data_IF_953993149348
#
_entry.id   IF_953993149348
#
_cell.length_a   1.000
_cell.length_b   1.000
_cell.length_c   1.000
_cell.angle_alpha   90.00
_cell.angle_beta   90.00
_cell.angle_gamma   90.00
#
_symmetry.space_group_name_H-M   'P 1'
#
loop_
_entity.id
_entity.type
_entity.pdbx_description
1 polymer ?
#
# COMPACT_ATOMS: atom_id res chain seq x y z
N UNK A 1 23.59 -9.55 -17.29
CA UNK A 1 22.94 -8.20 -16.29
C UNK A 1 22.44 -8.60 -15.05
N UNK A 2 22.73 -8.44 -13.88
CA UNK A 2 22.00 -8.90 -12.57
C UNK A 2 21.07 -7.79 -12.26
N UNK A 3 19.83 -8.38 -11.73
CA UNK A 3 18.93 -7.42 -10.58
C UNK A 3 19.82 -5.98 -9.63
N UNK A 4 19.43 -4.67 -9.77
CA UNK A 4 20.48 -4.27 -9.18
C UNK A 4 19.82 -4.05 -7.53
N UNK A 5 21.14 -3.76 -7.08
CA UNK A 5 20.84 -3.87 -5.51
C UNK A 5 20.91 -2.47 -4.70
N UNK A 6 20.39 -2.41 -3.76
CA UNK A 6 19.98 -0.87 -3.58
C UNK A 6 20.73 -1.03 -1.53
N UNK A 7 21.13 -0.26 -0.74
CA UNK A 7 22.09 -0.21 0.05
C UNK A 7 21.50 0.22 1.04
N UNK A 8 20.85 0.17 2.52
CA UNK A 8 20.23 0.63 3.41
C UNK A 8 21.15 0.20 4.34
N UNK A 9 21.32 1.38 5.71
CA UNK A 9 21.79 1.18 6.94
C UNK A 9 21.05 0.23 7.65
N UNK A 10 19.72 -0.32 7.52
CA UNK A 10 19.07 -1.15 8.06
C UNK A 10 19.34 -2.71 7.90
N UNK A 11 19.79 -2.61 6.01
CA UNK A 11 19.61 -4.08 5.56
C UNK A 11 20.47 -4.43 4.76
N UNK A 12 21.86 -3.59 4.82
CA UNK A 12 23.16 -3.90 4.03
C UNK A 12 22.52 -3.90 2.80
N UNK A 13 22.87 -4.86 1.85
CA UNK A 13 22.86 -4.27 0.34
C UNK A 13 22.06 -5.72 -0.18
N UNK A 14 21.18 -5.60 -0.83
CA UNK A 14 19.61 -6.38 -1.31
C UNK A 14 19.00 -5.91 -2.84
N UNK A 15 19.01 -6.99 -3.39
CA UNK A 15 18.42 -7.20 -4.66
C UNK A 15 16.69 -6.45 -4.89
N UNK A 16 16.74 -5.04 -5.42
CA UNK A 16 15.31 -4.25 -5.71
C UNK A 16 14.33 -4.67 -5.86
N UNK A 17 14.37 -6.35 -6.26
CA UNK A 17 13.38 -6.86 -6.10
C UNK A 17 12.68 -8.45 -5.18
N UNK A 18 13.42 -8.36 -4.09
CA UNK A 18 13.81 -9.01 -2.63
C UNK A 18 12.02 -8.60 -2.14
N UNK A 19 11.49 -9.58 -1.56
CA UNK A 19 10.59 -9.50 -0.67
C UNK A 19 10.78 -8.62 0.53
N UNK A 20 12.07 -9.08 1.30
CA UNK A 20 12.46 -8.19 2.12
C UNK A 20 12.53 -6.83 2.36
N UNK A 21 12.93 -6.54 1.19
CA UNK A 21 12.62 -4.76 0.52
C UNK A 21 10.87 -4.47 1.49
N UNK A 22 10.16 -4.83 1.13
CA UNK A 22 8.44 -4.76 0.77
C UNK A 22 8.22 -4.45 2.76
N UNK A 23 8.62 -5.11 3.67
CA UNK A 23 9.24 -4.75 5.06
C UNK A 23 10.30 -3.74 5.75
N UNK A 24 10.77 -3.17 4.21
CA UNK A 24 11.84 -2.23 5.36
C UNK A 24 11.34 -0.78 4.67
N UNK A 25 10.68 -0.81 3.20
CA UNK A 25 10.44 0.56 2.45
C UNK A 25 9.55 0.96 3.48
N UNK A 26 8.72 1.10 4.78
CA UNK A 26 7.84 1.81 5.67
C UNK A 26 9.19 2.33 6.44
N UNK A 27 9.74 2.55 6.64
CA UNK A 27 11.14 2.34 7.84
C UNK A 27 12.48 3.29 7.33
N UNK A 28 12.41 2.78 5.57
CA UNK A 28 13.59 3.70 5.20
C UNK A 28 13.79 5.37 5.59
N UNK A 29 15.17 5.70 5.35
CA UNK A 29 15.07 7.38 5.42
C UNK A 29 14.57 7.70 4.07
N UNK A 30 14.28 9.17 4.13
CA UNK A 30 13.64 9.73 2.65
C UNK A 30 14.65 9.79 1.70
N UNK A 31 15.96 9.78 1.62
CA UNK A 31 17.08 9.88 0.55
C UNK A 31 17.10 8.64 0.34
N UNK A 32 17.37 7.28 1.43
CA UNK A 32 16.87 6.19 1.10
C UNK A 32 15.91 5.53 -0.01
N UNK A 33 14.78 6.07 0.76
CA UNK A 33 13.47 5.56 -0.43
C UNK A 33 13.59 6.23 -1.60
N UNK A 34 14.07 7.32 -1.80
CA UNK A 34 14.41 7.87 -3.14
C UNK A 34 15.16 7.05 -4.43
N UNK A 35 16.01 6.75 -3.28
CA UNK A 35 17.36 5.98 -4.32
C UNK A 35 16.96 4.65 -4.83
N UNK A 36 16.09 3.66 -3.63
CA UNK A 36 15.54 2.62 -3.97
C UNK A 36 14.52 2.68 -5.02
N UNK A 37 13.49 3.81 -4.91
CA UNK A 37 12.22 3.77 -6.31
C UNK A 37 13.30 4.54 -7.68
N UNK A 38 14.48 5.56 -7.18
CA UNK A 38 14.62 5.64 -8.80
C UNK A 38 15.44 4.16 -9.07
N UNK A 39 16.31 3.13 -8.42
CA UNK A 39 17.23 1.97 -8.88
C UNK A 39 15.86 1.63 -9.58
N UNK A 40 14.79 1.16 -9.01
CA UNK A 40 13.44 0.58 -9.62
C UNK A 40 13.08 0.98 -10.36
N UNK A 41 12.71 2.21 -10.96
CA UNK A 41 12.14 2.63 -11.70
C UNK A 41 13.51 2.36 -13.15
N UNK A 42 14.57 2.47 -13.27
CA UNK A 42 15.24 2.51 -14.07
C UNK A 42 15.34 1.05 -14.67
N UNK A 43 15.42 0.29 -13.74
CA UNK A 43 15.25 -1.59 -13.63
C UNK A 43 14.04 -2.00 -14.96
N UNK A 44 13.09 -1.40 -14.07
CA UNK A 44 11.65 -1.53 -15.00
C UNK A 44 11.72 -1.60 -16.33
N UNK A 45 12.55 0.32 -16.51
CA UNK A 45 12.50 0.57 -18.12
C UNK A 45 13.23 -0.55 -18.82
N UNK A 46 14.72 -0.96 -18.06
CA UNK A 46 15.49 -2.20 -18.71
C UNK A 46 14.76 -3.31 -18.83
N UNK A 47 13.83 -3.71 -18.12
CA UNK A 47 13.16 -4.58 -18.09
C UNK A 47 12.32 -4.94 -19.48
N UNK A 48 11.68 -3.28 -19.75
CA UNK A 48 10.88 -3.00 -20.85
C UNK A 48 11.05 -3.03 -22.29
N UNK A 49 12.62 -2.78 -22.12
CA UNK A 49 13.63 -2.54 -23.74
C UNK A 49 14.05 -4.04 -23.69
N UNK A 50 14.45 -4.58 -22.86
CA UNK A 50 15.45 -6.09 -23.01
C UNK A 50 14.54 -7.01 -22.79
N UNK A 51 13.29 -7.06 -22.45
CA UNK A 51 12.84 -8.11 -21.61
C UNK A 51 12.34 -8.99 -22.28
N UNK A 52 12.06 -9.28 -23.69
CA UNK A 52 12.13 -9.75 -25.05
C UNK A 52 13.10 -10.92 -25.59
N UNK A 53 14.26 -10.78 -24.81
CA UNK A 53 15.44 -11.61 -24.79
C UNK A 53 15.56 -12.83 -24.04
N UNK A 54 15.13 -13.83 -24.05
CA UNK A 54 15.11 -14.98 -22.88
C UNK A 54 16.99 -14.93 -22.51
N UNK A 55 17.70 -14.48 -22.64
CA UNK A 55 19.07 -14.19 -22.32
C UNK A 55 19.81 -13.14 -21.13
N UNK A 56 18.68 -12.62 -21.58
CA UNK A 56 18.35 -10.64 -20.30
C UNK A 56 17.64 -11.82 -19.45
N UNK A 57 16.18 -12.89 -19.52
CA UNK A 57 15.16 -12.86 -18.61
C UNK A 57 16.35 -13.82 -17.71
N UNK A 58 16.93 -14.70 -18.70
CA UNK A 58 17.84 -16.30 -17.83
C UNK A 58 18.96 -15.69 -16.98
N UNK A 59 19.08 -14.11 -17.06
CA UNK A 59 19.95 -14.22 -16.34
C UNK A 59 19.10 -13.03 -14.69
N UNK A 60 18.49 -13.29 -14.74
CA UNK A 60 17.84 -12.36 -13.37
C UNK A 60 17.42 -13.51 -12.71
N UNK A 61 17.82 -13.34 -11.22
CA UNK A 61 17.46 -14.64 -10.26
C UNK A 61 15.95 -14.18 -9.81
N UNK A 62 15.03 -15.16 -9.97
CA UNK A 62 13.77 -15.52 -9.38
C UNK A 62 12.89 -15.67 -10.27
N UNK A 63 13.20 -15.12 -11.87
CA UNK A 63 12.35 -16.00 -12.96
C UNK A 63 12.02 -17.61 -12.80
N UNK A 64 10.65 -17.86 -12.71
CA UNK A 64 10.23 -19.41 -12.96
C UNK A 64 11.19 -20.52 -14.14
N UNK A 65 11.66 -21.52 -13.99
CA UNK A 65 12.27 -22.23 -14.88
C UNK A 65 10.62 -22.33 -15.66
N UNK A 66 11.02 -22.70 -17.42
CA UNK A 66 9.64 -23.63 -18.28
C UNK A 66 8.84 -22.71 -18.33
N UNK A 67 9.22 -21.26 -18.01
CA UNK A 67 7.74 -19.91 -18.52
C UNK A 67 8.44 -19.38 -19.78
N UNK A 68 7.85 -19.26 -20.84
CA UNK A 68 8.35 -17.88 -21.91
C UNK A 68 8.52 -16.94 -21.58
N UNK A 69 9.48 -15.80 -22.72
CA UNK A 69 10.22 -14.69 -22.67
C UNK A 69 9.06 -14.03 -21.58
N UNK A 70 8.14 -13.83 -22.76
CA UNK A 70 6.70 -12.86 -22.85
C UNK A 70 5.96 -12.77 -21.45
N UNK A 71 5.86 -14.26 -20.73
CA UNK A 71 5.40 -14.76 -19.42
C UNK A 71 6.20 -14.03 -18.17
N UNK A 72 7.68 -14.40 -18.54
CA UNK A 72 8.70 -13.98 -17.39
C UNK A 72 8.77 -12.56 -17.45
N UNK A 73 8.77 -11.54 -19.02
CA UNK A 73 8.77 -10.07 -18.91
C UNK A 73 7.65 -9.67 -18.46
N UNK A 74 6.32 -10.30 -18.28
CA UNK A 74 5.28 -10.01 -17.50
C UNK A 74 5.52 -10.41 -15.92
N UNK A 75 5.40 -11.29 -15.34
CA UNK A 75 6.19 -11.13 -14.16
C UNK A 75 6.91 -10.55 -13.50
N UNK A 76 8.61 -9.97 -14.48
CA UNK A 76 9.23 -8.92 -13.56
C UNK A 76 8.19 -7.77 -13.73
N UNK A 77 7.86 -7.01 -14.60
CA UNK A 77 7.65 -5.48 -14.31
C UNK A 77 5.94 -5.87 -13.70
N UNK A 78 5.07 -6.82 -13.54
CA UNK A 78 4.54 -7.07 -12.37
C UNK A 78 4.69 -6.45 -10.80
N UNK A 79 5.87 -7.49 -11.07
CA UNK A 79 6.68 -7.52 -9.52
C UNK A 79 7.15 -5.62 -9.45
N UNK A 80 8.04 -4.93 -10.32
CA UNK A 80 8.42 -3.78 -10.46
C UNK A 80 7.02 -2.65 -10.28
N UNK A 81 6.20 -3.21 -10.77
CA UNK A 81 4.99 -2.11 -10.74
C UNK A 81 4.32 -1.80 -9.16
N UNK A 82 4.26 -3.25 -8.83
CA UNK A 82 3.73 -3.25 -7.24
C UNK A 82 4.52 -2.72 -6.44
N UNK A 83 5.88 -2.90 -6.62
CA UNK A 83 7.26 -2.43 -5.70
C UNK A 83 7.27 -0.60 -5.59
N UNK A 84 7.22 -0.04 -6.68
CA UNK A 84 6.89 1.14 -7.57
C UNK A 84 6.02 2.28 -6.59
N UNK A 85 4.68 1.27 -6.72
CA UNK A 85 3.69 1.69 -5.65
C UNK A 85 3.97 1.73 -4.46
N UNK A 86 4.20 0.42 -3.91
CA UNK A 86 4.25 0.17 -2.42
C UNK A 86 5.61 1.97 -2.29
N UNK A 87 6.24 1.82 -3.03
CA UNK A 87 7.89 2.74 -2.82
C UNK A 87 7.13 4.01 -2.52
N UNK A 88 6.39 4.73 -3.31
CA UNK A 88 5.31 5.76 -3.23
C UNK A 88 4.50 5.60 -2.06
N UNK A 89 3.86 4.98 -2.05
CA UNK A 89 3.04 5.05 -0.84
C UNK A 89 3.55 5.61 0.74
N UNK A 90 4.79 4.50 0.48
CA UNK A 90 5.62 5.23 1.91
C UNK A 90 6.36 6.13 1.49
N UNK A 91 6.47 6.90 0.46
CA UNK A 91 7.87 7.66 0.42
C UNK A 91 7.50 9.18 1.09
N UNK A 92 8.21 10.29 1.93
CA UNK A 92 8.04 10.96 2.68
C UNK A 92 8.57 12.88 2.22
N UNK A 93 7.58 13.28 1.79
CA UNK A 93 5.75 13.02 1.40
C UNK A 93 5.48 12.02 1.00
N UNK A 94 4.19 11.12 1.01
CA UNK A 94 3.45 10.25 0.40
C UNK A 94 3.44 10.87 -0.95
N UNK A 95 3.66 9.94 -2.02
CA UNK A 95 3.70 9.73 -3.75
C UNK A 95 2.86 9.20 -4.04
N UNK A 96 1.69 8.55 -3.42
CA UNK A 96 0.46 7.35 -3.42
C UNK A 96 -0.08 7.83 -4.91
N UNK A 97 -0.16 9.17 -5.46
CA UNK A 97 -1.10 9.52 -6.70
C UNK A 97 0.03 9.27 -7.96
N UNK A 98 1.49 9.39 -7.69
CA UNK A 98 1.79 8.97 -8.80
C UNK A 98 2.11 7.37 -9.29
N UNK A 99 1.70 6.97 -8.35
CA UNK A 99 1.65 5.45 -8.59
C UNK A 99 0.28 4.91 -9.33
N UNK A 100 -0.96 5.22 -9.67
CA UNK A 100 -1.93 5.14 -10.61
C UNK A 100 -1.24 4.60 -11.97
N UNK A 101 -0.87 4.77 -12.90
CA UNK A 101 -0.44 3.80 -13.55
C UNK A 101 0.03 2.71 -13.86
N UNK A 102 0.95 2.63 -12.49
CA UNK A 102 1.82 1.30 -12.13
C UNK A 102 0.76 0.50 -11.19
N UNK A 103 -0.37 0.81 -10.58
CA UNK A 103 -1.33 -0.09 -9.98
C UNK A 103 -2.08 -0.66 -10.56
N UNK A 104 -2.68 0.14 -12.01
CA UNK A 104 -3.38 -0.04 -12.94
C UNK A 104 -3.00 -1.45 -13.47
N UNK A 105 -1.55 -1.04 -14.14
CA UNK A 105 -0.23 -2.56 -14.49
C UNK A 105 -0.67 -3.90 -13.71
N UNK A 106 -0.42 -3.95 -12.51
CA UNK A 106 -0.78 -4.86 -11.14
C UNK A 106 -2.13 -5.60 -11.69
N UNK A 107 -3.21 -4.67 -11.47
CA UNK A 107 -4.15 -4.96 -11.99
C UNK A 107 -4.86 -6.13 -12.63
N UNK A 108 -4.64 -4.95 -13.99
CA UNK A 108 -4.30 -5.43 -15.53
C UNK A 108 -4.02 -7.07 -15.62
N UNK A 109 -2.38 -7.18 -15.08
CA UNK A 109 -2.10 -8.19 -15.25
C UNK A 109 -2.48 -9.26 -14.27
N UNK A 110 -2.86 -8.94 -13.00
CA UNK A 110 -3.84 -9.80 -12.11
C UNK A 110 -4.97 -10.45 -13.43
N UNK A 111 -5.72 -9.55 -13.72
CA UNK A 111 -6.55 -10.14 -14.23
C UNK A 111 -6.93 -10.68 -15.68
N UNK A 112 -5.64 -10.72 -16.69
CA UNK A 112 -5.43 -11.02 -17.62
C UNK A 112 -4.78 -12.82 -16.96
N UNK A 113 -4.40 -13.21 -16.25
CA UNK A 113 -3.93 -14.20 -15.12
C UNK A 113 -5.04 -15.43 -14.18
N UNK A 114 -6.16 -14.37 -13.95
CA UNK A 114 -6.77 -15.21 -13.24
C UNK A 114 -8.60 -15.08 -13.44
N UNK A 115 -8.98 -15.61 -13.11
CA UNK A 115 -10.53 -16.39 -13.56
C UNK A 115 -10.97 -15.05 -13.42
N UNK A 116 -12.53 -14.61 -14.23
CA UNK A 116 -13.43 -13.80 -14.85
C UNK A 116 -13.85 -13.62 -13.59
N UNK A 117 -13.60 -12.12 -12.18
CA UNK A 117 -14.59 -12.00 -11.42
C UNK A 117 -13.74 -11.87 -10.07
N UNK A 118 -12.73 -12.87 -10.33
CA UNK A 118 -11.81 -12.75 -8.89
C UNK A 118 -11.10 -11.58 -8.98
N UNK A 119 -10.86 -10.71 -8.10
CA UNK A 119 -10.88 -9.27 -7.58
C UNK A 119 -9.12 -9.25 -7.07
N UNK A 120 -7.99 -8.97 -7.10
CA UNK A 120 -7.10 -8.51 -6.10
C UNK A 120 -7.11 -7.15 -5.54
N UNK A 121 -7.93 -7.41 -3.79
CA UNK A 121 -8.30 -6.36 -3.33
C UNK A 121 -7.50 -5.09 -2.78
N UNK A 122 -6.27 -5.53 -2.86
CA UNK A 122 -5.09 -4.79 -2.37
C UNK A 122 -4.83 -3.67 -3.54
N UNK A 123 -4.22 -4.20 -4.93
CA UNK A 123 -4.26 -2.88 -5.53
C UNK A 123 -5.34 -2.30 -5.86
N UNK A 124 -6.56 -2.84 -5.93
CA UNK A 124 -7.53 -1.88 -5.57
C UNK A 124 -7.76 -0.98 -4.69
N UNK A 125 -7.37 -1.44 -3.32
CA UNK A 125 -7.27 -0.23 -2.22
C UNK A 125 -5.86 0.73 -2.48
N UNK A 126 -5.31 0.56 -3.07
CA UNK A 126 -4.17 1.38 -2.99
C UNK A 126 -4.57 2.90 -4.58
N UNK A 127 -5.29 1.93 -5.47
CA UNK A 127 -5.98 2.60 -6.80
C UNK A 127 -6.87 3.56 -5.98
N UNK A 128 -7.57 3.41 -4.91
CA UNK A 128 -8.83 3.35 -4.11
C UNK A 128 -8.12 5.25 -3.58
N UNK A 129 -7.08 4.63 -3.20
CA UNK A 129 -6.37 5.53 -2.36
C UNK A 129 -5.08 6.77 -3.49
N UNK A 130 -4.82 6.31 -3.81
CA UNK A 130 -3.99 6.77 -5.54
C UNK A 130 -4.93 7.72 -5.63
N UNK A 131 -6.28 7.50 -6.58
CA UNK A 131 -7.32 8.48 -7.31
C UNK A 131 -7.60 9.66 -6.17
N UNK A 132 -8.19 8.95 -5.31
CA UNK A 132 -8.73 10.13 -3.61
C UNK A 132 -7.42 10.73 -3.34
N UNK A 133 -6.44 11.31 -3.52
CA UNK A 133 -5.56 12.08 -3.37
C UNK A 133 -5.33 12.98 -4.97
N UNK A 134 -6.64 12.97 -5.92
CA UNK A 134 -6.54 13.63 -7.62
C UNK A 134 -8.07 14.40 -7.58
N UNK A 135 -7.67 15.77 -7.56
CA UNK A 135 -8.87 16.47 -7.64
C UNK A 135 -9.80 16.09 -9.45
N UNK A 136 -10.84 15.89 -9.04
CA UNK A 136 -11.96 15.52 -10.10
C UNK A 136 -12.12 14.11 -10.30
N UNK A 137 -11.23 12.91 -10.03
CA UNK A 137 -11.04 11.60 -9.70
C UNK A 137 -12.46 10.87 -8.35
N UNK A 138 -13.23 11.77 -7.74
CA UNK A 138 -13.38 11.08 -6.68
C UNK A 138 -14.42 10.25 -7.36
N UNK A 139 -15.75 9.69 -8.38
CA UNK A 139 -16.11 8.87 -8.33
C UNK A 139 -15.54 7.77 -8.85
N UNK A 140 -14.27 7.62 -9.47
CA UNK A 140 -12.81 6.51 -9.96
C UNK A 140 -12.29 5.99 -8.37
N UNK A 141 -12.22 6.76 -7.91
CA UNK A 141 -12.05 6.31 -6.44
C UNK A 141 -12.89 5.34 -5.52
N UNK A 142 -13.87 5.93 -5.82
CA UNK A 142 -15.26 5.08 -5.02
C UNK A 142 -15.55 4.12 -5.56
N UNK A 143 -15.28 4.24 -7.07
CA UNK A 143 -15.34 2.53 -7.17
C UNK A 143 -14.73 1.53 -6.92
N UNK A 144 -13.30 1.69 -6.97
CA UNK A 144 -11.87 0.89 -6.55
C UNK A 144 -12.41 0.87 -5.17
N UNK A 145 -12.71 1.58 -4.21
CA UNK A 145 -13.20 1.29 -3.03
C UNK A 145 -14.11 0.60 -2.97
N UNK A 146 -15.54 0.68 -3.25
CA UNK A 146 -16.27 -0.35 -3.66
C UNK A 146 -15.82 -1.67 -3.86
N UNK A 147 -15.42 -1.97 -4.94
CA UNK A 147 -14.85 -3.55 -5.70
C UNK A 147 -14.09 -4.08 -4.63
N UNK A 148 -13.07 -3.06 -3.63
CA UNK A 148 -12.30 -3.79 -2.72
C UNK A 148 -12.82 -4.23 -1.80
N UNK A 149 -13.57 -3.23 -1.19
CA UNK A 149 -14.38 -3.74 0.23
C UNK A 149 -15.64 -4.53 -0.06
N UNK A 150 -16.49 -4.69 -0.65
CA UNK A 150 -17.34 -5.97 -1.40
C UNK A 150 -16.41 -6.80 -1.69
N UNK A 151 -15.59 -7.18 -1.89
CA UNK A 151 -14.82 -8.44 -1.99
C UNK A 151 -14.31 -8.91 -0.96
N UNK A 152 -13.32 -7.32 0.07
CA UNK A 152 -12.65 -8.04 1.29
C UNK A 152 -13.78 -6.98 2.71
N UNK A 153 -14.42 -7.47 2.86
CA UNK A 153 -16.19 -6.33 3.34
C UNK A 153 -15.27 -6.73 5.36
N UNK A 154 -14.86 -7.11 5.68
CA UNK A 154 -14.03 -7.32 7.18
C UNK A 154 -12.41 -7.10 6.96
N UNK A 155 -12.27 -6.32 7.97
CA UNK A 155 -10.41 -6.51 8.86
C UNK A 155 -9.93 -7.44 8.94
N UNK A 156 -9.28 -8.23 8.40
CA UNK A 156 -8.66 -9.44 8.61
C UNK A 156 -7.16 -9.18 8.13
N UNK A 157 -6.28 -10.31 7.23
CA UNK A 157 -5.00 -10.11 6.67
C UNK A 157 -4.91 -8.87 6.37
N UNK A 158 -3.55 -8.44 6.82
CA UNK A 158 -2.91 -7.33 6.06
C UNK A 158 -3.95 -6.08 6.38
N UNK A 159 -4.47 -6.26 7.58
CA UNK A 159 -4.63 -4.85 8.47
C UNK A 159 -4.26 -3.40 8.42
N UNK A 160 -2.77 -3.71 8.02
CA UNK A 160 -2.93 -2.06 7.89
C UNK A 160 -2.82 -1.48 6.79
N UNK A 161 -2.97 -1.88 5.52
CA UNK A 161 -3.40 -1.70 4.61
C UNK A 161 -5.39 -1.05 4.41
N UNK A 162 -5.69 -2.45 5.14
CA UNK A 162 -7.34 -2.32 5.28
C UNK A 162 -7.65 -1.14 6.02
N UNK A 163 -6.98 -0.44 7.04
CA UNK A 163 -7.02 0.71 7.94
C UNK A 163 -6.37 1.62 7.52
N UNK A 164 -5.58 1.72 6.84
CA UNK A 164 -5.43 2.96 6.13
C UNK A 164 -5.83 3.50 4.52
N UNK A 165 -6.67 2.18 4.25
CA UNK A 165 -7.63 2.49 2.47
C UNK A 165 -8.86 2.99 3.33
N UNK A 166 -9.33 2.21 4.30
CA UNK A 166 -10.85 2.54 4.78
C UNK A 166 -10.93 3.97 5.60
N UNK A 167 -9.76 4.22 6.30
CA UNK A 167 -9.51 5.97 6.56
C UNK A 167 -9.61 6.86 5.25
N UNK A 168 -8.65 6.83 4.29
CA UNK A 168 -9.19 7.35 3.26
C UNK A 168 -10.38 7.09 2.53
N UNK A 169 -10.95 6.26 2.47
CA UNK A 169 -12.56 5.64 2.14
C UNK A 169 -13.41 6.52 2.93
N UNK A 170 -13.13 6.96 4.09
CA UNK A 170 -14.01 7.53 4.54
C UNK A 170 -13.76 8.93 5.11
N UNK A 171 -12.72 9.72 4.31
CA UNK A 171 -12.48 11.10 4.02
C UNK A 171 -13.21 11.44 2.36
N UNK A 172 -13.15 10.14 1.55
CA UNK A 172 -13.66 10.54 0.52
C UNK A 172 -15.23 10.68 0.40
N UNK A 173 -15.60 9.84 1.30
CA UNK A 173 -17.14 9.73 1.72
C UNK A 173 -17.38 11.03 2.01
N UNK A 174 -16.60 11.66 3.19
CA UNK A 174 -17.45 13.05 3.63
C UNK A 174 -17.41 13.89 2.66
N UNK A 175 -15.97 14.18 1.88
CA UNK A 175 -15.98 15.34 0.94
C UNK A 175 -16.94 14.99 -0.14
N UNK A 176 -17.44 13.61 -0.52
CA UNK A 176 -18.99 13.60 -1.40
C UNK A 176 -19.94 14.05 -0.54
N UNK A 177 -20.10 14.75 0.91
CA UNK A 177 -21.45 14.50 1.26
C UNK A 177 -22.27 13.11 2.09
N UNK A 178 -21.25 12.03 1.87
CA UNK A 178 -22.05 10.41 1.72
C UNK A 178 -21.87 10.18 3.13
N UNK A 179 -22.14 10.75 4.17
CA UNK A 179 -22.26 11.12 5.78
C UNK A 179 -22.03 9.71 6.51
N UNK A 180 -23.35 8.71 5.74
CA UNK A 180 -23.99 7.42 6.35
C UNK A 180 -22.52 6.47 6.19
N UNK A 181 -22.16 6.45 4.86
CA UNK A 181 -21.76 5.72 4.26
C UNK A 181 -19.87 5.61 4.91
N UNK A 182 -19.88 7.02 4.82
CA UNK A 182 -18.33 7.33 5.73
C UNK A 182 -18.50 6.57 7.36
N UNK A 183 -19.53 6.77 8.09
CA UNK A 183 -19.61 6.60 9.32
C UNK A 183 -19.44 4.76 9.42
N UNK A 184 -19.69 4.28 8.56
CA UNK A 184 -19.77 2.84 8.53
C UNK A 184 -18.15 2.02 8.19
N UNK A 185 -17.24 3.38 7.88
CA UNK A 185 -15.86 2.45 7.12
C UNK A 185 -15.30 3.02 8.62
N UNK A 186 -15.88 4.29 9.40
CA UNK A 186 -15.19 4.56 10.57
C UNK A 186 -15.28 3.40 11.79
N UNK A 187 -16.63 3.49 11.70
CA UNK A 187 -16.93 2.21 12.44
C UNK A 187 -16.18 1.01 12.84
N UNK A 188 -15.62 0.24 11.19
CA UNK A 188 -14.65 -0.54 11.66
C UNK A 188 -13.50 -0.53 11.59
N UNK A 189 -13.12 0.56 11.43
CA UNK A 189 -11.81 1.31 12.24
C UNK A 189 -11.57 1.09 13.47
N UNK A 190 -12.60 1.78 14.44
CA UNK A 190 -12.79 1.81 15.24
C UNK A 190 -13.29 0.67 16.43
N UNK A 191 -13.71 -0.72 15.86
CA UNK A 191 -14.17 -1.89 16.10
C UNK A 191 -12.74 -2.73 16.05
N UNK A 192 -12.11 -2.69 14.94
CA UNK A 192 -10.79 -3.07 15.29
C UNK A 192 -9.88 -3.01 16.40
N UNK A 193 -9.77 -1.74 16.05
CA UNK A 193 -8.79 -0.94 17.65
C UNK A 193 -9.18 -1.48 19.05
N UNK A 194 -10.99 -1.65 18.82
CA UNK A 194 -11.99 -2.66 19.88
C UNK A 194 -11.15 -3.86 20.42
N UNK A 195 -11.44 -4.41 19.29
CA UNK A 195 -10.94 -6.04 19.13
C UNK A 195 -9.44 -6.49 19.39
N UNK A 196 -8.78 -5.49 18.69
CA UNK A 196 -6.86 -5.82 18.63
C UNK A 196 -6.36 -4.64 19.72
N UNK A 197 -6.66 -4.52 21.01
CA UNK A 197 -5.71 -3.40 21.53
C UNK A 197 -4.26 -3.19 21.81
N UNK A 198 -3.89 -4.50 21.26
CA UNK A 198 -2.19 -4.82 21.24
C UNK A 198 -1.75 -5.00 19.79
N UNK A 199 -2.99 -4.89 19.06
CA UNK A 199 -2.90 -5.34 17.54
C UNK A 199 -1.81 -4.16 16.90
N UNK A 200 -0.95 -2.94 17.33
CA UNK A 200 -1.16 -2.04 17.00
C UNK A 200 -0.12 -0.82 18.07
N UNK A 201 1.14 -0.51 17.88
CA UNK A 201 0.92 1.15 18.85
C UNK A 201 0.42 1.88 18.89
N UNK A 202 0.06 3.02 19.36
CA UNK A 202 -1.03 4.05 19.30
C UNK A 202 -0.15 5.03 18.25
N UNK A 203 0.71 5.68 18.14
CA UNK A 203 1.77 6.50 16.96
C UNK A 203 1.57 5.69 16.09
N UNK A 204 1.60 4.38 15.94
CA UNK A 204 1.53 3.61 14.21
C UNK A 204 0.17 3.84 13.90
N UNK A 205 -0.87 3.49 14.92
CA UNK A 205 -2.25 3.74 14.13
C UNK A 205 -2.65 5.10 13.76
N UNK A 206 -2.43 5.92 14.39
CA UNK A 206 -2.09 7.47 14.09
C UNK A 206 -1.97 7.68 12.93
N UNK A 207 -0.28 7.35 13.10
CA UNK A 207 0.45 7.32 11.79
C UNK A 207 -0.94 6.82 10.17
N UNK A 208 -0.73 5.68 10.46
CA UNK A 208 -1.68 4.93 9.63
C UNK A 208 -2.70 5.61 9.12
N UNK A 209 -4.02 6.05 10.08
CA UNK A 209 -5.23 6.46 9.99
C UNK A 209 -5.16 7.78 9.27
N UNK A 210 -4.39 8.52 9.98
CA UNK A 210 -4.18 10.06 10.04
C UNK A 210 -3.52 10.63 8.11
N UNK A 211 -4.25 11.35 7.67
CA UNK A 211 -3.41 12.00 6.82
C UNK A 211 -3.01 13.40 7.03
N UNK A 212 -1.46 13.66 6.92
CA UNK A 212 -1.11 15.44 7.09
C UNK A 212 -1.59 16.41 5.80
N UNK A 213 -1.72 16.04 4.86
CA UNK A 213 -2.96 16.71 3.60
C UNK A 213 -3.74 16.92 3.86
N UNK A 214 -4.39 16.23 4.68
CA UNK A 214 -6.28 16.46 4.80
C UNK A 214 -6.70 17.51 5.49
N UNK A 215 -7.21 18.18 5.16
CA UNK A 215 -7.95 19.60 5.45
C UNK A 215 -9.04 19.14 6.41
N UNK A 216 -9.46 19.58 7.38
CA UNK A 216 -10.91 19.44 8.49
C UNK A 216 -10.63 18.46 9.37
N UNK A 217 -12.20 17.95 10.17
CA UNK A 217 -11.98 16.84 11.03
C UNK A 217 -11.58 15.72 11.41
N UNK A 218 -10.87 15.07 11.73
CA UNK A 218 -10.58 13.93 11.94
C UNK A 218 -11.61 12.77 12.58
N UNK A 219 -12.67 12.75 11.84
CA UNK A 219 -13.84 11.87 12.50
C UNK A 219 -13.62 10.74 12.97
N UNK A 220 -12.29 10.03 12.78
CA UNK A 220 -11.93 8.75 13.29
C UNK A 220 -11.05 9.02 14.50
N UNK A 221 -10.05 9.83 14.76
CA UNK A 221 -9.37 10.05 16.07
C UNK A 221 -9.67 11.13 17.01
N UNK A 222 -10.82 12.03 16.38
CA UNK A 222 -11.11 12.67 17.74
C UNK A 222 -12.59 12.44 17.94
N UNK A 223 -12.97 10.73 17.84
CA UNK A 223 -13.91 10.13 18.16
C UNK A 223 -13.41 9.52 19.82
N UNK A 224 -14.76 9.79 20.45
CA UNK A 224 -14.63 9.84 22.03
C UNK A 224 -13.99 8.15 22.38
N UNK A 225 -14.24 7.39 21.56
CA UNK A 225 -14.03 6.02 21.78
C UNK A 225 -12.67 5.66 21.79
N UNK A 226 -11.81 6.54 20.57
CA UNK A 226 -11.08 6.22 19.97
C UNK A 226 -10.15 7.03 21.20
N UNK A 227 -10.01 8.39 21.24
CA UNK A 227 -9.45 8.82 22.05
C UNK A 227 -8.96 7.93 23.51
N UNK A 228 -10.41 7.51 24.31
CA UNK A 228 -10.35 6.57 25.32
C UNK A 228 -9.30 5.75 25.27
N UNK A 229 -9.09 4.77 24.30
CA UNK A 229 -8.68 3.72 24.38
C UNK A 229 -7.18 4.16 23.72
N UNK A 230 -7.11 5.19 22.86
CA UNK A 230 -5.54 5.94 23.07
C UNK A 230 -5.00 6.33 24.53
N UNK A 231 -5.75 6.53 25.28
CA UNK A 231 -5.09 7.50 26.43
C UNK A 231 -5.14 6.18 27.60
N UNK A 232 -5.76 4.73 27.40
CA UNK A 232 -5.55 3.73 28.35
C UNK A 232 -4.24 3.15 27.87
N UNK A 233 -3.52 3.46 26.36
CA UNK A 233 -2.35 2.88 26.19
C UNK A 233 -0.92 3.69 26.36
N UNK A 234 -0.29 2.90 27.21
CA UNK A 234 0.86 3.22 27.18
C UNK A 234 2.51 2.86 26.33
N UNK A 235 2.90 3.25 25.69
CA UNK A 235 4.21 3.23 24.59
C UNK A 235 5.30 3.36 25.29
N UNK A 236 5.81 1.94 25.84
CA UNK A 236 7.20 1.91 26.83
C UNK A 236 8.19 2.18 25.63
N UNK A 237 8.17 2.09 24.24
CA UNK A 237 9.32 2.08 23.29
C UNK A 237 8.85 1.77 22.36
N UNK A 238 9.90 1.48 21.05
CA UNK A 238 9.32 1.20 19.74
C UNK A 238 8.25 0.15 19.27
N UNK A 239 7.32 -0.15 18.95
CA UNK A 239 6.55 -1.16 19.22
C UNK A 239 6.15 -2.19 20.20
N UNK A 240 6.20 -1.39 21.31
CA UNK A 240 5.83 -1.85 22.57
C UNK A 240 4.50 -1.49 23.55
N UNK A 241 3.68 -1.56 23.78
CA UNK A 241 2.50 -1.11 24.56
C UNK A 241 1.50 -1.42 25.40
N UNK A 242 1.55 -0.83 26.88
CA UNK A 242 0.89 -1.70 27.76
C UNK A 242 -0.34 -1.04 27.93
N UNK A 243 -1.93 -1.61 27.96
CA UNK A 243 -3.20 -1.46 28.02
C UNK A 243 -3.39 -1.38 29.35
N UNK A 244 -3.52 -0.22 30.26
CA UNK A 244 -4.25 0.23 31.24
C UNK A 244 -6.04 -0.07 31.22
N UNK A 245 -6.46 -1.27 31.33
CA UNK A 245 -8.15 -1.30 31.55
C UNK A 245 -8.88 -1.02 30.20
#
# INVERSE_FOLDING_TARGET
MSIPTFTSSRTGTIPVLNDAVDRIIPILAPGEQREFLSKLVAFRGTVEKYGDSPVFLNALDGVPAGVTAAEAKGMVLDMCNWKIAQGLRYSTPSRIAEAVPYIERVIAYFSEHNEPGVVDTVPEMYLGVALHKMAGQEDAALSHFHLAFEAAPRIEMQFHTQLWSRACYARLLRRMGKTEEAVVQEDMIRDWLHWHPYGMPPDEFIALVSDPEHEGKDHILEHPDVQNRMDSMVQIGPGMVIHFG
#
